data_IF_454671402021
#
_entry.id   IF_454671402021
#
_cell.length_a   1.000
_cell.length_b   1.000
_cell.length_c   1.000
_cell.angle_alpha   90.00
_cell.angle_beta   90.00
_cell.angle_gamma   90.00
#
_symmetry.space_group_name_H-M   'P 1'
#
loop_
_entity.id
_entity.type
_entity.pdbx_description
1 polymer ?
#
# COMPACT_ATOMS: atom_id res chain seq x y z
N UNK A 1 45.23 -28.74 71.10
CA UNK A 1 45.59 -28.72 70.00
C UNK A 1 44.07 -28.46 69.26
N UNK A 2 44.01 -26.96 68.80
CA UNK A 2 42.49 -26.95 68.34
C UNK A 2 42.95 -26.48 66.54
N UNK A 3 42.67 -27.78 66.06
CA UNK A 3 42.83 -27.66 64.30
C UNK A 3 41.71 -26.51 64.09
N UNK A 4 42.12 -25.49 63.14
CA UNK A 4 41.02 -24.14 62.97
C UNK A 4 40.71 -24.50 61.23
N UNK A 5 39.42 -24.83 61.02
CA UNK A 5 38.95 -25.45 59.45
C UNK A 5 39.10 -23.68 58.92
N UNK A 6 39.25 -23.86 57.88
CA UNK A 6 39.41 -22.76 57.01
C UNK A 6 38.71 -22.83 56.04
N UNK A 7 36.94 -22.30 55.99
CA UNK A 7 36.21 -21.96 54.86
C UNK A 7 36.88 -21.62 53.88
N UNK A 8 37.03 -21.98 52.52
CA UNK A 8 37.05 -21.13 51.52
C UNK A 8 35.33 -21.20 51.28
N UNK A 9 34.92 -19.59 50.99
CA UNK A 9 33.88 -19.27 50.19
C UNK A 9 34.70 -19.02 48.84
N UNK A 10 33.65 -19.94 47.85
CA UNK A 10 33.92 -19.93 46.39
C UNK A 10 32.95 -18.88 45.96
N UNK A 11 33.05 -17.75 45.41
CA UNK A 11 32.66 -16.73 44.92
C UNK A 11 32.37 -17.17 43.26
N UNK A 12 31.34 -17.69 42.68
CA UNK A 12 30.90 -18.00 41.47
C UNK A 12 30.21 -16.58 41.12
N UNK A 13 31.30 -16.52 39.64
CA UNK A 13 30.56 -15.23 39.38
C UNK A 13 29.80 -15.49 38.16
N UNK A 14 28.74 -15.43 37.62
CA UNK A 14 27.72 -15.17 37.32
C UNK A 14 27.65 -14.37 35.99
N UNK A 15 28.24 -14.49 34.89
CA UNK A 15 28.08 -13.84 33.53
C UNK A 15 26.71 -14.24 32.86
N UNK A 16 25.97 -13.09 32.96
CA UNK A 16 24.53 -12.68 32.64
C UNK A 16 25.47 -12.17 31.64
N UNK A 17 24.85 -13.45 30.28
CA UNK A 17 25.32 -12.51 28.65
C UNK A 17 24.16 -12.42 28.57
N UNK A 18 24.24 -11.18 28.51
CA UNK A 18 22.86 -10.18 28.11
C UNK A 18 22.31 -10.64 26.33
N UNK A 19 21.57 -11.36 26.26
CA UNK A 19 20.89 -11.55 24.66
C UNK A 19 20.76 -10.00 24.52
N UNK A 20 21.27 -9.02 24.08
CA UNK A 20 20.67 -7.97 23.15
C UNK A 20 19.44 -8.23 21.93
N UNK A 21 18.52 -8.81 22.36
CA UNK A 21 17.67 -9.36 20.88
C UNK A 21 17.74 -7.84 20.48
N UNK A 22 17.47 -7.05 19.28
CA UNK A 22 17.54 -5.81 18.50
C UNK A 22 16.35 -6.10 18.11
N UNK A 23 15.18 -5.63 18.77
CA UNK A 23 14.06 -5.82 18.30
C UNK A 23 14.06 -4.53 17.44
N UNK A 24 13.87 -5.69 15.73
CA UNK A 24 13.32 -4.94 14.30
C UNK A 24 11.89 -4.04 14.71
N UNK A 25 11.88 -3.25 15.03
CA UNK A 25 10.82 -2.54 14.75
C UNK A 25 10.34 -2.59 13.06
N UNK A 26 9.11 -3.50 13.05
CA UNK A 26 8.58 -3.18 11.73
C UNK A 26 7.96 -2.02 11.11
N UNK A 27 8.32 -1.52 10.07
CA UNK A 27 8.12 -0.17 10.12
C UNK A 27 7.12 0.31 10.06
N UNK A 28 5.96 1.15 10.33
CA UNK A 28 4.59 1.28 10.66
C UNK A 28 4.39 2.17 9.07
N UNK A 29 3.84 1.37 7.68
CA UNK A 29 3.76 1.98 6.54
C UNK A 29 2.41 2.93 6.74
N UNK A 30 2.21 3.41 7.54
CA UNK A 30 0.99 4.46 7.42
C UNK A 30 1.60 5.88 8.03
N UNK A 31 2.99 5.67 8.35
CA UNK A 31 3.57 6.51 8.64
C UNK A 31 4.36 7.44 7.75
N UNK A 32 4.43 7.02 6.15
CA UNK A 32 4.75 7.46 4.90
C UNK A 32 3.59 8.27 4.47
N UNK A 33 4.63 9.46 3.83
CA UNK A 33 3.53 10.87 3.21
C UNK A 33 4.39 11.18 2.18
N UNK A 34 3.82 11.20 1.01
CA UNK A 34 4.51 11.62 -0.79
C UNK A 34 4.72 12.52 -0.61
N UNK A 35 5.76 13.21 -1.52
CA UNK A 35 5.72 14.81 -1.86
C UNK A 35 4.57 15.67 -2.42
N UNK A 36 3.57 14.91 -2.94
CA UNK A 36 2.47 15.56 -2.91
C UNK A 36 1.30 16.14 -1.75
N UNK A 37 1.87 15.16 -0.54
CA UNK A 37 1.01 15.70 0.22
C UNK A 37 0.34 14.46 0.94
N UNK A 38 -0.09 13.12 0.08
CA UNK A 38 -0.97 12.45 0.19
C UNK A 38 -0.03 11.54 1.59
N UNK A 39 -1.22 11.02 2.67
CA UNK A 39 -0.16 10.37 3.44
C UNK A 39 -1.22 8.45 3.12
N UNK A 40 -0.19 7.50 3.41
CA UNK A 40 -0.85 6.25 3.29
C UNK A 40 -1.78 6.26 4.22
N UNK A 41 -1.60 6.71 5.91
CA UNK A 41 -2.33 6.51 6.61
C UNK A 41 -4.48 7.58 5.96
N UNK A 42 -4.13 8.31 5.02
CA UNK A 42 -5.51 8.65 4.42
C UNK A 42 -6.03 7.27 3.60
N UNK A 43 -5.25 5.88 3.30
CA UNK A 43 -6.06 5.13 2.55
C UNK A 43 -6.11 3.75 3.60
N UNK A 44 -5.80 3.83 5.43
CA UNK A 44 -6.08 3.01 6.00
C UNK A 44 -7.32 2.39 5.68
N UNK A 45 -7.46 0.75 6.01
CA UNK A 45 -8.12 0.02 5.77
C UNK A 45 -8.43 -0.33 4.21
N UNK A 46 -7.31 -0.12 2.83
CA UNK A 46 -7.73 -0.28 2.08
C UNK A 46 -7.82 -1.87 1.57
N UNK A 47 -7.34 -2.67 2.45
CA UNK A 47 -6.98 -4.18 2.51
C UNK A 47 -8.60 -4.70 1.99
N UNK A 48 -9.79 -3.83 3.08
CA UNK A 48 -10.97 -4.09 3.13
C UNK A 48 -11.95 -3.37 1.74
N UNK A 49 -11.46 -3.17 1.08
CA UNK A 49 -12.07 -1.87 0.12
C UNK A 49 -12.61 -2.83 -1.08
N UNK A 50 -13.65 -2.74 -1.51
CA UNK A 50 -14.16 -4.03 -3.08
C UNK A 50 -13.08 -3.28 -3.94
N UNK A 51 -13.21 -4.42 -4.47
CA UNK A 51 -12.36 -4.55 -5.73
C UNK A 51 -12.82 -3.80 -6.89
N UNK A 52 -12.40 -3.29 -7.70
CA UNK A 52 -13.24 -2.18 -8.58
C UNK A 52 -12.55 -3.27 -10.23
N UNK A 53 -11.37 -3.62 -10.21
CA UNK A 53 -10.60 -3.79 -11.39
C UNK A 53 -9.78 -4.83 -11.18
N UNK A 54 -8.63 -5.70 -11.80
CA UNK A 54 -7.47 -6.07 -12.07
C UNK A 54 -7.11 -5.88 -13.66
N UNK A 55 -5.99 -6.09 -13.17
CA UNK A 55 -5.68 -6.14 -14.65
C UNK A 55 -3.95 -6.92 -14.52
N UNK A 56 -3.70 -7.48 -15.67
CA UNK A 56 -2.07 -7.60 -16.16
C UNK A 56 -1.06 -7.21 -16.98
N UNK A 57 -0.06 -7.63 -16.83
CA UNK A 57 1.26 -6.99 -17.81
C UNK A 57 2.18 -8.34 -18.06
N UNK A 58 3.11 -8.48 -18.63
CA UNK A 58 3.98 -9.33 -18.92
C UNK A 58 4.97 -9.56 -17.67
N UNK A 59 4.89 -8.63 -16.51
CA UNK A 59 5.84 -8.19 -16.00
C UNK A 59 4.83 -8.40 -14.52
N UNK A 60 3.99 -7.61 -14.36
CA UNK A 60 2.94 -7.74 -12.83
C UNK A 60 2.05 -8.01 -12.84
N UNK A 61 0.73 -8.30 -11.66
CA UNK A 61 -0.37 -8.44 -11.42
C UNK A 61 -0.78 -7.48 -10.50
N UNK A 62 -1.90 -6.72 -11.00
CA UNK A 62 -2.65 -5.68 -10.11
C UNK A 62 -4.07 -5.76 -9.37
N UNK A 63 -4.40 -5.18 -8.87
CA UNK A 63 -6.32 -5.23 -7.91
C UNK A 63 -6.11 -3.49 -8.23
N UNK A 64 -7.09 -3.22 -8.54
CA UNK A 64 -7.35 -1.55 -7.57
C UNK A 64 -8.71 -2.23 -7.21
N UNK A 65 -8.63 -1.34 -5.82
CA UNK A 65 -9.93 -1.36 -4.86
C UNK A 65 -9.82 0.04 -4.94
N UNK A 66 -11.32 0.15 -3.88
CA UNK A 66 -11.91 1.79 -3.98
C UNK A 66 -12.67 1.43 -2.96
N UNK A 67 -12.82 2.80 -2.19
CA UNK A 67 -13.52 3.27 -0.85
C UNK A 67 -14.86 3.13 -0.82
N UNK A 68 -15.57 2.94 0.18
CA UNK A 68 -17.39 2.85 0.00
C UNK A 68 -17.94 4.19 -0.38
N UNK A 69 -17.28 5.43 -0.76
CA UNK A 69 -17.92 6.73 -1.46
C UNK A 69 -17.67 6.50 -2.84
N UNK A 70 -16.80 6.03 -3.03
CA UNK A 70 -16.20 5.94 -4.61
C UNK A 70 -17.32 4.79 -4.96
N UNK A 71 -17.59 3.57 -4.29
CA UNK A 71 -18.13 2.28 -5.13
C UNK A 71 -19.39 2.44 -4.77
N UNK A 72 -19.94 3.51 -4.25
CA UNK A 72 -21.54 4.20 -4.12
C UNK A 72 -21.48 4.68 -5.31
N UNK A 73 -20.71 5.53 -5.78
CA UNK A 73 -20.52 6.64 -6.93
C UNK A 73 -20.70 5.50 -8.05
N UNK A 74 -19.85 4.41 -8.78
CA UNK A 74 -19.87 3.76 -9.47
C UNK A 74 -21.37 2.74 -9.49
N UNK A 75 -21.83 2.71 -8.38
CA UNK A 75 -23.05 1.72 -8.19
C UNK A 75 -24.54 2.59 -8.91
N UNK A 76 -23.93 4.05 -8.74
CA UNK A 76 -24.95 5.76 -8.80
C UNK A 76 -24.78 5.83 -11.00
N UNK A 77 -23.76 4.77 -11.37
CA UNK A 77 -23.53 5.29 -13.27
C UNK A 77 -22.32 6.20 -13.50
N UNK A 78 -21.67 6.89 -11.93
CA UNK A 78 -20.40 7.63 -12.51
C UNK A 78 -19.33 6.75 -12.93
N UNK A 79 -18.49 7.09 -13.72
CA UNK A 79 -18.72 8.83 -14.45
C UNK A 79 -19.37 8.47 -15.80
N UNK A 80 -20.09 7.88 -15.96
CA UNK A 80 -21.07 7.37 -17.30
C UNK A 80 -21.79 8.42 -17.22
N UNK A 81 -22.53 8.98 -16.74
CA UNK A 81 -23.49 9.50 -16.41
C UNK A 81 -23.29 11.30 -16.55
N UNK A 82 -21.95 11.52 -17.16
CA UNK A 82 -21.35 12.84 -17.03
C UNK A 82 -21.10 13.63 -15.82
N UNK A 83 -21.41 12.96 -14.63
CA UNK A 83 -20.81 13.45 -13.35
C UNK A 83 -19.60 13.23 -12.81
N UNK A 84 -19.28 13.78 -11.88
CA UNK A 84 -17.88 13.77 -11.52
C UNK A 84 -17.51 12.78 -10.14
N UNK A 85 -16.73 12.00 -9.53
CA UNK A 85 -16.98 11.04 -8.78
C UNK A 85 -16.43 12.29 -7.32
N UNK A 86 -17.34 11.97 -6.29
CA UNK A 86 -17.41 12.72 -5.17
C UNK A 86 -16.16 12.78 -4.60
N UNK A 87 -16.09 14.20 -3.42
CA UNK A 87 -14.97 14.27 -2.50
C UNK A 87 -14.79 13.54 -1.72
N UNK A 88 -13.90 12.64 -1.70
CA UNK A 88 -13.51 11.64 -0.30
C UNK A 88 -13.51 10.02 -1.25
N UNK A 89 -13.46 10.03 -2.78
CA UNK A 89 -13.16 9.35 -4.03
C UNK A 89 -12.03 8.77 -3.09
N UNK A 90 -11.34 7.46 -3.19
CA UNK A 90 -10.31 7.11 -3.05
C UNK A 90 -9.77 5.64 -3.90
N UNK A 91 -8.91 5.51 -4.60
CA UNK A 91 -9.01 4.42 -4.93
C UNK A 91 -7.08 4.20 -4.89
N UNK A 92 -6.95 2.57 -4.58
CA UNK A 92 -5.58 2.00 -4.02
C UNK A 92 -5.34 0.85 -5.27
N UNK A 93 -4.00 1.13 -6.53
CA UNK A 93 -3.82 0.24 -7.15
C UNK A 93 -2.71 -0.69 -6.15
N UNK A 94 -2.78 -1.66 -6.26
CA UNK A 94 -1.73 -2.89 -5.65
C UNK A 94 -1.13 -3.76 -6.97
N UNK A 95 0.15 -3.89 -6.58
CA UNK A 95 0.52 -4.05 -7.67
C UNK A 95 1.59 -5.26 -7.06
N UNK A 96 1.86 -6.60 -7.68
CA UNK A 96 2.66 -7.36 -7.54
C UNK A 96 3.59 -7.88 -8.52
N UNK A 97 4.93 -8.97 -8.69
CA UNK A 97 5.33 -9.81 -9.12
C UNK A 97 4.26 -10.84 -9.32
N UNK A 98 4.70 -11.60 -9.97
CA UNK A 98 4.05 -12.94 -9.90
C UNK A 98 4.60 -14.12 -9.95
N UNK A 99 3.81 -15.36 -10.06
CA UNK A 99 4.28 -16.64 -10.29
C UNK A 99 3.69 -17.85 -10.76
N UNK A 100 4.24 -19.02 -10.74
CA UNK A 100 2.78 -20.05 -11.36
C UNK A 100 2.82 -20.68 -10.21
N UNK A 101 1.63 -20.72 -10.16
CA UNK A 101 0.79 -21.38 -8.87
C UNK A 101 1.37 -23.11 -8.66
N UNK A 102 1.41 -23.31 -7.62
CA UNK A 102 2.31 -24.58 -7.63
C UNK A 102 1.08 -26.04 -7.11
N UNK A 103 -0.23 -24.92 -6.39
CA UNK A 103 -1.27 -25.05 -5.66
C UNK A 103 -2.41 -25.89 -6.74
N UNK A 104 -2.86 -24.79 -8.01
CA UNK A 104 -3.76 -25.29 -8.49
C UNK A 104 -3.59 -26.10 -9.97
N UNK A 105 -4.81 -26.52 -9.61
CA UNK A 105 -4.94 -28.17 -10.71
C UNK A 105 -4.59 -27.65 -12.40
N UNK A 106 -4.63 -26.36 -12.88
CA UNK A 106 -4.01 -25.74 -13.84
C UNK A 106 -3.22 -24.67 -13.97
N UNK A 107 -2.51 -24.52 -15.21
CA UNK A 107 -1.27 -22.88 -14.87
C UNK A 107 -1.88 -21.77 -14.63
N UNK A 108 -1.87 -21.39 -13.50
CA UNK A 108 -2.33 -19.84 -13.25
C UNK A 108 -1.44 -19.22 -12.74
N UNK A 109 -1.19 -17.82 -13.23
CA UNK A 109 -0.34 -16.79 -12.61
C UNK A 109 -1.03 -16.45 -11.28
N UNK A 110 -0.09 -16.34 -10.02
CA UNK A 110 -1.14 -15.93 -8.34
C UNK A 110 0.39 -14.31 -7.89
N UNK A 111 -0.21 -13.74 -7.32
CA UNK A 111 0.78 -12.70 -6.85
C UNK A 111 2.06 -13.56 -5.76
N UNK A 112 3.09 -13.12 -6.11
CA UNK A 112 4.54 -13.24 -5.36
C UNK A 112 4.98 -12.24 -4.55
N UNK A 113 5.73 -11.46 -4.50
CA UNK A 113 6.06 -10.38 -4.00
C UNK A 113 5.80 -8.70 -4.34
N UNK A 114 4.76 -7.93 -3.63
CA UNK A 114 4.18 -6.71 -3.58
C UNK A 114 5.34 -6.25 -4.30
N UNK A 115 5.21 -5.08 -5.38
CA UNK A 115 6.01 -4.09 -5.77
C UNK A 115 5.72 -2.94 -5.40
N UNK A 116 4.70 -2.48 -5.73
CA UNK A 116 4.09 -0.92 -5.73
C UNK A 116 2.62 -1.22 -5.64
N UNK A 117 1.78 0.23 -4.40
CA UNK A 117 1.02 0.57 -4.47
C UNK A 117 0.84 2.45 -4.79
N UNK A 118 -0.20 2.42 -6.03
CA UNK A 118 -0.74 3.36 -6.51
C UNK A 118 -1.81 3.98 -5.93
N UNK A 119 -1.91 5.24 -5.13
CA UNK A 119 -3.05 5.66 -4.44
C UNK A 119 -3.27 7.41 -5.35
N UNK A 120 -4.64 7.01 -5.08
CA UNK A 120 -5.13 8.56 -5.74
C UNK A 120 -6.91 8.75 -4.89
N UNK A 121 -6.47 10.29 -4.55
CA UNK A 121 -7.91 10.73 -3.65
C UNK A 121 -8.43 11.89 -4.81
N UNK A 122 -9.98 11.79 -4.70
CA UNK A 122 -10.46 13.19 -4.79
C UNK A 122 -10.77 13.92 -3.72
N UNK A 123 -10.36 14.87 -3.77
CA UNK A 123 -10.17 16.38 -3.12
C UNK A 123 -9.65 17.95 -3.76
N UNK A 124 -10.61 18.64 -4.13
CA UNK A 124 -10.95 19.85 -5.11
C UNK A 124 -9.84 20.50 -4.28
N UNK A 125 -10.12 20.94 -2.83
CA UNK A 125 -9.20 21.84 -2.71
C UNK A 125 -8.09 21.96 -2.34
N UNK A 126 -7.53 20.82 -2.50
CA UNK A 126 -6.29 19.90 -1.96
C UNK A 126 -5.26 20.19 -3.39
N UNK A 127 -6.07 19.96 -4.68
CA UNK A 127 -5.55 19.32 -5.93
C UNK A 127 -6.21 19.83 -7.01
N UNK A 128 -6.48 21.01 -7.27
CA UNK A 128 -7.76 22.30 -8.29
C UNK A 128 -6.94 22.26 -9.19
N UNK A 129 -5.29 22.26 -9.31
CA UNK A 129 -4.57 21.99 -10.46
C UNK A 129 -4.77 20.44 -11.69
N UNK A 130 -4.95 19.67 -11.06
CA UNK A 130 -4.93 17.52 -11.18
C UNK A 130 -6.99 17.95 -11.79
N UNK A 131 -7.61 18.70 -11.42
CA UNK A 131 -9.34 18.35 -12.00
C UNK A 131 -9.68 17.60 -10.11
N UNK A 132 -8.99 18.20 -9.36
CA UNK A 132 -9.19 17.76 -7.87
C UNK A 132 -8.97 16.39 -7.65
N UNK A 133 -7.76 15.53 -8.26
CA UNK A 133 -7.46 14.52 -8.22
C UNK A 133 -5.72 14.43 -7.35
N UNK A 134 -5.71 13.94 -6.15
CA UNK A 134 -4.28 14.36 -5.71
C UNK A 134 -4.08 12.37 -6.13
N UNK A 135 -2.34 12.47 -6.70
CA UNK A 135 -1.79 10.91 -7.16
C UNK A 135 -0.43 10.89 -5.89
N UNK A 136 -0.46 9.72 -5.53
CA UNK A 136 0.76 8.93 -4.93
C UNK A 136 1.18 7.85 -5.29
N UNK A 137 2.58 7.03 -5.43
CA UNK A 137 3.28 5.99 -5.07
C UNK A 137 4.31 5.85 -4.29
N UNK A 138 3.80 4.50 -3.76
CA UNK A 138 4.89 3.98 -2.94
C UNK A 138 5.30 2.47 -3.19
N UNK A 139 6.70 2.44 -3.20
CA UNK A 139 7.39 1.03 -3.58
C UNK A 139 7.81 0.52 -2.43
N UNK A 140 7.33 -1.13 -2.63
CA UNK A 140 7.67 -1.91 -1.82
C UNK A 140 9.19 -2.51 -1.74
N UNK A 141 10.14 -2.45 -1.14
CA UNK A 141 11.46 -3.04 -1.32
C UNK A 141 11.62 -4.41 -1.14
N UNK A 142 12.24 -5.65 -2.01
CA UNK A 142 12.23 -6.73 -1.17
C UNK A 142 12.50 -7.20 -0.23
N UNK A 143 12.89 -6.42 0.88
CA UNK A 143 12.92 -6.16 2.65
C UNK A 143 11.60 -6.32 3.12
N UNK A 144 10.53 -5.87 2.42
CA UNK A 144 9.06 -5.85 3.16
C UNK A 144 8.88 -3.90 3.21
N UNK A 145 10.24 -3.24 3.14
CA UNK A 145 9.86 -1.82 3.64
C UNK A 145 9.42 -1.43 2.47
N UNK A 146 8.53 -0.36 2.86
CA UNK A 146 7.82 0.69 2.01
C UNK A 146 8.34 2.19 1.54
N UNK A 147 8.82 2.56 0.70
CA UNK A 147 9.01 4.46 0.80
C UNK A 147 7.90 4.67 -0.12
N UNK A 148 7.88 6.02 0.08
CA UNK A 148 7.33 7.00 -0.87
C UNK A 148 8.35 7.28 -2.42
N UNK A 149 7.16 7.34 -3.09
CA UNK A 149 8.11 8.07 -4.12
C UNK A 149 8.10 9.29 -4.45
N UNK A 150 9.72 9.85 -5.30
CA UNK A 150 10.15 10.82 -5.12
C UNK A 150 8.87 11.51 -6.38
N UNK A 151 8.09 10.82 -7.24
CA UNK A 151 7.73 11.21 -7.87
C UNK A 151 6.34 12.39 -8.03
N UNK A 152 6.43 13.50 -8.55
CA UNK A 152 4.94 14.26 -7.95
C UNK A 152 4.01 14.01 -8.26
N UNK A 153 2.79 14.41 -8.08
CA UNK A 153 1.69 14.34 -8.30
C UNK A 153 1.27 14.41 -9.57
N UNK A 154 2.17 15.64 -10.30
CA UNK A 154 2.10 15.44 -11.77
C UNK A 154 2.24 14.27 -12.53
N UNK A 155 3.39 13.46 -12.12
CA UNK A 155 3.26 12.65 -13.37
C UNK A 155 2.38 11.54 -13.37
N UNK A 156 1.11 11.54 -12.08
CA UNK A 156 0.02 10.65 -12.18
C UNK A 156 -0.76 11.05 -13.07
N UNK A 157 -1.54 12.77 -12.77
CA UNK A 157 -2.11 13.50 -13.72
C UNK A 157 -2.08 13.44 -15.14
N UNK A 158 -0.13 13.61 -15.62
CA UNK A 158 0.09 13.54 -16.96
C UNK A 158 -1.07 12.14 -17.30
N UNK A 159 -0.81 11.39 -17.24
CA UNK A 159 -0.90 9.72 -17.62
C UNK A 159 -3.02 10.11 -17.49
N UNK A 160 -3.32 10.83 -16.61
CA UNK A 160 -4.61 10.53 -16.55
C UNK A 160 -5.70 11.79 -16.98
N UNK A 161 -5.02 12.44 -17.63
CA UNK A 161 -5.50 13.66 -18.48
C UNK A 161 -5.76 12.73 -19.79
N UNK A 162 -5.61 11.45 -20.37
CA UNK A 162 -6.26 11.08 -21.16
C UNK A 162 -7.41 10.35 -21.15
N UNK A 163 -8.02 10.30 -19.99
CA UNK A 163 -9.46 10.02 -19.44
C UNK A 163 -10.26 11.23 -18.69
N UNK A 164 -10.19 12.36 -19.08
CA UNK A 164 -10.46 13.52 -18.17
C UNK A 164 -12.28 13.53 -18.26
N UNK A 165 -12.43 13.10 -19.59
CA UNK A 165 -13.81 12.84 -19.88
C UNK A 165 -14.45 12.06 -18.86
N UNK A 166 -13.68 10.71 -18.13
CA UNK A 166 -14.25 9.69 -16.99
C UNK A 166 -13.72 10.57 -16.16
N UNK A 167 -13.82 11.79 -15.41
CA UNK A 167 -13.22 12.27 -14.12
C UNK A 167 -11.65 11.61 -14.02
N UNK A 168 -11.00 11.69 -15.13
CA UNK A 168 -9.49 10.98 -14.71
C UNK A 168 -9.81 9.37 -14.28
N UNK A 169 -10.15 8.62 -14.53
CA UNK A 169 -10.35 7.20 -14.03
C UNK A 169 -10.62 6.04 -14.97
N UNK A 170 -9.45 5.71 -15.10
CA UNK A 170 -9.54 4.71 -16.23
C UNK A 170 -10.14 3.15 -16.65
N UNK A 171 -10.37 2.71 -15.22
CA UNK A 171 -11.17 1.74 -15.06
C UNK A 171 -12.69 1.63 -14.88
N UNK A 172 -13.28 1.12 -15.51
CA UNK A 172 -15.08 1.23 -14.68
C UNK A 172 -15.27 -0.36 -13.76
N UNK A 173 -16.08 0.20 -13.13
CA UNK A 173 -16.67 -0.49 -12.03
C UNK A 173 -16.61 -2.16 -12.56
N UNK A 174 -16.28 -3.32 -12.29
CA UNK A 174 -17.09 -4.84 -12.93
C UNK A 174 -18.21 -4.76 -12.03
N UNK A 175 -19.69 -5.58 -13.23
CA UNK A 175 -20.60 -5.64 -12.89
C UNK A 175 -20.44 -6.91 -12.52
N UNK A 176 -21.07 -7.41 -11.06
CA UNK A 176 -20.94 -8.78 -10.76
C UNK A 176 -22.64 -9.12 -10.17
#
# INVERSE_FOLDING_TARGET
MKRRDRLTIGIATVVLAGLGGTTVYAQDKYSLKSPSGIALSDFQGYEDWSVVSSARTDEVLKVIVANPTMIKAYKAGVPGNGQPFPEGSKIAKLQWSFKKSTEATFVVDVPDAPTQAFVIEKDSKRFPATGGWGYALFNHAATGKMTADDAKADCGHVCHVAVKSKDYIFHPYQKR
#
